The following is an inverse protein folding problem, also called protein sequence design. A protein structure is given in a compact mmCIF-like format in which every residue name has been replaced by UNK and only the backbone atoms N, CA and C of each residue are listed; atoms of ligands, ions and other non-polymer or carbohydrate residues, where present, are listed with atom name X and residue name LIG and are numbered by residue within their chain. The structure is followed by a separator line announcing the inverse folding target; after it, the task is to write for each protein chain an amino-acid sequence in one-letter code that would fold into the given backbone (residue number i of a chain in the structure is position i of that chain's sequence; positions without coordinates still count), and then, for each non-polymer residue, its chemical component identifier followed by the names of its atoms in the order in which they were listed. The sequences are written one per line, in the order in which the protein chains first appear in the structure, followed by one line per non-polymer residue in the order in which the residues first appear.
data_IF_948380376469
#
_entry.id   IF_948380376469
#
_cell.length_a   1.000
_cell.length_b   1.000
_cell.length_c   1.000
_cell.angle_alpha   90.00
_cell.angle_beta   90.00
_cell.angle_gamma   90.00
#
_symmetry.space_group_name_H-M   'P 1'
#
loop_
_entity.id
_entity.type
_entity.pdbx_description
1 polymer ?
#
# COMPACT_ATOMS: atom_id res chain seq x y z
N UNK A 1 -4.19 -4.44 -17.76
CA UNK A 1 -2.91 -3.69 -16.90
C UNK A 1 -2.71 -4.57 -15.88
N UNK A 2 -1.66 -5.18 -15.25
CA UNK A 2 -1.04 -6.05 -14.02
C UNK A 2 -0.89 -5.19 -13.53
N UNK A 3 -1.15 -5.09 -12.09
CA UNK A 3 -0.20 -4.19 -10.77
C UNK A 3 0.43 -5.61 -9.91
N UNK A 4 2.18 -5.31 -9.66
CA UNK A 4 2.47 -6.31 -9.38
C UNK A 4 2.45 -5.70 -7.88
N UNK A 5 2.20 -4.76 -7.27
CA UNK A 5 1.57 -4.80 -6.35
C UNK A 5 0.89 -3.90 -6.11
N UNK A 6 0.04 -4.18 -4.75
CA UNK A 6 -1.22 -3.31 -4.60
C UNK A 6 -0.68 -1.61 -4.27
N UNK A 7 0.37 -1.23 -3.79
CA UNK A 7 0.30 -0.15 -3.63
C UNK A 7 0.87 0.57 -5.17
N UNK A 8 1.07 0.04 -6.18
CA UNK A 8 1.15 0.76 -7.70
C UNK A 8 -0.25 0.78 -7.70
N UNK A 9 -1.37 -0.03 -7.51
CA UNK A 9 -2.99 0.92 -7.88
C UNK A 9 -3.26 1.97 -6.98
N UNK A 10 -2.75 2.44 -5.96
CA UNK A 10 -2.89 3.49 -5.64
C UNK A 10 -2.26 4.70 -5.84
N UNK A 11 -1.05 4.50 -6.13
CA UNK A 11 -0.08 5.64 -6.74
C UNK A 11 -0.25 5.77 -8.35
N UNK A 12 -0.69 4.96 -9.09
CA UNK A 12 -1.45 4.82 -10.28
C UNK A 12 -2.74 5.55 -10.60
N UNK A 13 -3.82 4.77 -11.11
CA UNK A 13 -5.08 4.37 -11.16
C UNK A 13 -5.80 5.42 -10.34
N UNK A 14 -5.61 5.51 -8.82
CA UNK A 14 -6.11 6.32 -8.16
C UNK A 14 -6.02 7.33 -8.20
N UNK A 15 -4.70 7.80 -7.53
CA UNK A 15 -3.74 8.74 -7.63
C UNK A 15 -4.22 9.77 -9.13
N UNK A 16 -4.33 9.12 -10.55
CA UNK A 16 -4.98 9.85 -11.81
C UNK A 16 -6.32 9.86 -11.48
N UNK A 17 -7.36 9.13 -11.21
CA UNK A 17 -8.22 9.83 -11.01
C UNK A 17 -8.77 10.92 -9.93
N UNK A 18 -8.30 10.72 -9.34
CA UNK A 18 -8.12 12.09 -8.46
C UNK A 18 -7.53 13.64 -8.81
N UNK A 19 -6.77 13.55 -9.37
CA UNK A 19 -5.92 14.65 -10.05
C UNK A 19 -7.41 14.84 -11.05
N UNK A 20 -7.43 14.33 -11.81
CA UNK A 20 -8.80 14.84 -12.66
C UNK A 20 -10.12 15.30 -12.49
N UNK A 21 -10.36 14.46 -10.98
CA UNK A 21 -11.57 15.20 -10.12
C UNK A 21 -11.09 16.52 -9.97
N UNK A 22 -10.03 16.64 -8.94
CA UNK A 22 -9.10 18.28 -8.68
C UNK A 22 -9.26 19.17 -10.20
N UNK A 23 -8.85 19.14 -11.07
CA UNK A 23 -9.34 19.75 -12.38
C UNK A 23 -10.22 19.60 -12.75
N UNK A 24 -11.40 19.12 -12.91
CA UNK A 24 -12.58 19.75 -13.22
C UNK A 24 -13.24 20.18 -11.95
N UNK A 25 -13.31 19.83 -10.58
CA UNK A 25 -13.87 20.84 -10.12
C UNK A 25 -12.49 22.00 -10.16
N UNK A 26 -11.84 22.37 -9.94
CA UNK A 26 -11.37 23.89 -10.35
C UNK A 26 -11.40 24.31 -11.60
N UNK A 27 -12.03 23.62 -12.38
CA UNK A 27 -12.26 23.90 -14.01
C UNK A 27 -13.99 24.71 -13.60
N UNK A 28 -14.36 24.33 -12.38
CA UNK A 28 -16.23 24.54 -12.04
C UNK A 28 -16.70 23.83 -13.13
N UNK A 29 -16.52 22.46 -13.34
CA UNK A 29 -17.23 21.21 -14.18
C UNK A 29 -17.75 20.48 -13.67
N UNK A 30 -17.13 20.25 -12.43
CA UNK A 30 -17.99 19.24 -11.31
C UNK A 30 -18.47 20.02 -9.96
N UNK A 31 -19.15 19.34 -9.37
CA UNK A 31 -19.90 19.78 -7.71
C UNK A 31 -19.81 19.34 -6.93
N UNK A 32 -19.26 19.56 -5.81
CA UNK A 32 -18.90 19.35 -4.47
C UNK A 32 -19.48 18.03 -4.58
N UNK A 33 -21.02 17.55 -4.01
CA UNK A 33 -21.63 16.60 -4.46
C UNK A 33 -21.24 14.96 -5.02
N UNK A 34 -20.80 15.69 -6.64
CA UNK A 34 -20.04 14.96 -7.34
C UNK A 34 -18.64 14.57 -6.71
N UNK A 35 -17.97 15.20 -6.28
CA UNK A 35 -16.48 15.01 -5.37
C UNK A 35 -16.35 14.71 -4.56
N UNK A 36 -17.43 14.51 -3.30
CA UNK A 36 -17.65 14.08 -2.00
C UNK A 36 -18.39 12.70 -2.50
N UNK A 37 -19.00 11.87 -3.71
CA UNK A 37 -19.11 11.19 -3.76
C UNK A 37 -17.94 10.38 -4.56
N UNK A 38 -17.17 10.61 -5.24
CA UNK A 38 -15.62 10.70 -5.64
C UNK A 38 -14.77 9.70 -4.49
N UNK A 39 -14.77 10.81 -4.05
CA UNK A 39 -14.08 10.64 -2.42
C UNK A 39 -14.11 9.09 -1.64
N UNK A 40 -15.41 8.75 -1.37
CA UNK A 40 -16.08 8.25 -0.82
C UNK A 40 -15.36 6.33 -1.39
N UNK A 41 -15.87 6.20 -3.17
CA UNK A 41 -15.25 5.53 -3.65
C UNK A 41 -13.69 4.99 -3.49
N UNK A 42 -12.26 6.33 -3.74
CA UNK A 42 -11.39 6.05 -3.12
C UNK A 42 -11.48 5.15 -1.69
N UNK A 43 -11.81 5.71 -0.67
CA UNK A 43 -11.75 5.70 0.46
C UNK A 43 -12.13 4.06 0.56
N UNK A 44 -13.52 3.54 -0.28
CA UNK A 44 -13.72 2.33 0.01
C UNK A 44 -12.61 1.05 -0.24
N UNK A 45 -11.47 1.84 -1.81
CA UNK A 45 -10.70 1.01 -2.83
C UNK A 45 -9.41 0.80 -2.14
N UNK A 46 -9.34 2.09 -1.19
CA UNK A 46 -7.91 2.11 -0.18
C UNK A 46 -8.59 1.12 1.26
N UNK A 47 -9.21 1.04 1.86
CA UNK A 47 -9.62 0.19 2.94
C UNK A 47 -9.77 -1.21 1.96
N UNK A 48 -9.95 -1.61 0.76
CA UNK A 48 -10.10 -3.07 0.82
C UNK A 48 -8.15 -3.21 0.16
N UNK A 49 -7.68 -2.73 0.15
CA UNK A 49 -6.10 -2.29 -0.03
C UNK A 49 -5.50 -2.82 0.86
N UNK A 50 -5.98 -2.43 1.96
CA UNK A 50 -5.17 -2.25 3.50
C UNK A 50 -4.74 -3.67 3.77
N UNK A 51 -5.42 -4.90 3.97
CA UNK A 51 -5.02 -6.41 4.28
C UNK A 51 -4.49 -6.62 3.59
N UNK A 52 -4.49 -6.53 2.18
CA UNK A 52 -3.29 -7.13 1.25
C UNK A 52 -2.15 -6.80 1.58
N UNK A 53 -1.71 -5.48 1.80
CA UNK A 53 -0.46 -4.86 1.99
C UNK A 53 -0.04 -5.30 3.39
N UNK A 54 -0.74 -5.26 4.12
CA UNK A 54 -0.55 -5.90 5.53
C UNK A 54 0.10 -7.47 5.70
N UNK A 55 -0.63 -8.12 4.77
CA UNK A 55 -0.33 -9.89 4.29
C UNK A 55 0.91 -9.81 3.86
N UNK A 56 0.99 -8.76 2.74
CA UNK A 56 2.32 -8.67 2.01
C UNK A 56 3.38 -8.44 2.96
N UNK A 57 3.38 -7.42 3.40
CA UNK A 57 4.05 -6.89 4.67
C UNK A 57 4.80 -7.91 5.69
N UNK A 58 3.34 -8.75 6.37
CA UNK A 58 3.90 -9.81 7.29
C UNK A 58 4.36 -11.17 6.39
N UNK A 59 4.71 -11.25 5.32
CA UNK A 59 4.96 -12.51 4.31
C UNK A 59 6.54 -11.74 4.87
N UNK A 60 6.90 -10.72 4.16
CA UNK A 60 8.11 -10.32 4.00
C UNK A 60 8.65 -9.82 5.45
N UNK A 61 8.41 -9.79 6.60
CA UNK A 61 8.50 -9.57 8.05
C UNK A 61 8.70 -11.38 8.69
N UNK A 62 8.65 -12.06 8.39
CA UNK A 62 8.28 -13.68 8.33
C UNK A 62 9.63 -13.57 7.92
N UNK A 63 10.18 -13.50 6.59
CA UNK A 63 11.59 -14.23 5.76
C UNK A 63 12.78 -13.08 6.55
N UNK A 64 12.70 -11.86 6.91
CA UNK A 64 13.17 -11.00 7.95
C UNK A 64 13.70 -11.98 9.51
N UNK A 65 12.33 -12.92 10.36
CA UNK A 65 13.04 -13.45 11.02
C UNK A 65 13.80 -14.71 11.17
N UNK A 66 13.23 -15.01 9.94
CA UNK A 66 14.37 -16.20 9.94
C UNK A 66 15.97 -16.27 9.48
N UNK A 67 16.13 -15.48 9.06
CA UNK A 67 17.76 -15.15 9.20
C UNK A 67 18.38 -14.92 9.90
N UNK A 68 17.61 -14.29 11.06
CA UNK A 68 18.18 -13.60 12.36
C UNK A 68 18.39 -14.94 13.50
N UNK A 69 17.91 -16.26 13.26
CA UNK A 69 17.97 -17.29 13.98
C UNK A 69 19.51 -18.22 14.17
N UNK A 70 19.83 -18.53 13.33
CA UNK A 70 21.33 -19.09 12.97
C UNK A 70 22.91 -19.13 12.94
N UNK A 71 23.24 -17.86 13.74
CA UNK A 71 24.09 -17.12 13.89
C UNK A 71 24.70 -16.63 15.05
N UNK A 72 24.19 -17.48 16.03
CA UNK A 72 24.41 -17.23 17.88
C UNK A 72 24.67 -18.59 18.72
N UNK A 73 24.25 -19.57 18.29
CA UNK A 73 24.65 -20.82 18.50
C UNK A 73 26.24 -21.52 18.66
N UNK A 74 26.96 -20.47 18.12
CA UNK A 74 28.41 -21.15 17.84
C UNK A 74 29.37 -20.57 18.46
N UNK A 75 29.20 -19.61 19.16
CA UNK A 75 30.83 -18.74 19.71
C UNK A 75 31.06 -19.16 21.07
N UNK A 76 30.59 -19.26 21.91
CA UNK A 76 30.73 -19.78 23.22
C UNK A 76 31.58 -20.75 24.14
N UNK A 77 32.09 -21.55 23.09
CA UNK A 77 32.26 -23.09 23.23
C UNK A 77 33.96 -22.92 23.50
N UNK A 78 34.69 -22.20 22.80
CA UNK A 78 36.18 -22.80 22.94
C UNK A 78 37.08 -21.45 22.16
N UNK A 79 37.56 -20.73 22.96
CA UNK A 79 39.27 -20.60 23.11
C UNK A 79 39.06 -19.94 24.94
N UNK A 80 39.72 -20.67 25.28
CA UNK A 80 41.20 -20.67 26.24
C UNK A 80 41.47 -19.28 27.20
#
# INVERSE_FOLDING_TARGET
QNYPRPLHVIEGPLMNGMSEVGELFGAGKMFLPQVIKSARVMKKAVNYLIPFMEEEKQKNLKLLKEEGSTCISGLDAQAT
#
